data_IF_708380121629
#
_entry.id   IF_708380121629
#
_cell.length_a   1.000
_cell.length_b   1.000
_cell.length_c   1.000
_cell.angle_alpha   90.00
_cell.angle_beta   90.00
_cell.angle_gamma   90.00
#
_symmetry.space_group_name_H-M   'P 1'
#
loop_
_entity.id
_entity.type
_entity.pdbx_description
1 polymer ?
#
# COMPACT_ATOMS: atom_id res chain seq x y z
N UNK A 1 -16.73 1.83 -33.23
CA UNK A 1 -16.51 3.70 -32.06
C UNK A 1 -17.50 3.59 -31.86
N UNK A 2 -17.41 3.67 -30.20
CA UNK A 2 -18.33 3.90 -29.37
C UNK A 2 -18.77 5.87 -29.44
N UNK A 3 -19.66 5.71 -30.08
CA UNK A 3 -20.23 7.20 -29.93
C UNK A 3 -20.42 8.11 -28.86
N UNK A 4 -19.20 8.27 -28.42
CA UNK A 4 -19.38 9.69 -27.00
C UNK A 4 -20.34 10.72 -27.44
N UNK A 5 -21.92 10.59 -26.66
CA UNK A 5 -22.26 11.92 -27.08
C UNK A 5 -22.07 12.87 -26.11
N UNK A 6 -22.16 14.36 -27.33
CA UNK A 6 -21.76 15.42 -26.49
C UNK A 6 -22.53 15.30 -25.32
N UNK A 7 -24.10 15.36 -25.56
CA UNK A 7 -25.01 15.61 -24.74
C UNK A 7 -25.17 14.97 -22.78
N UNK A 8 -24.29 13.68 -22.98
CA UNK A 8 -23.97 13.02 -21.36
C UNK A 8 -23.06 13.97 -20.67
N UNK A 9 -21.62 14.56 -21.65
CA UNK A 9 -20.96 15.19 -21.23
C UNK A 9 -21.03 16.30 -20.51
N UNK A 10 -22.18 16.96 -21.22
CA UNK A 10 -22.76 18.18 -20.88
C UNK A 10 -23.41 18.28 -19.77
N UNK A 11 -24.33 17.17 -19.39
CA UNK A 11 -24.94 17.19 -18.75
C UNK A 11 -24.59 16.51 -17.01
N UNK A 12 -23.01 15.69 -17.23
CA UNK A 12 -22.17 15.12 -16.26
C UNK A 12 -21.54 16.65 -15.47
N UNK A 13 -21.30 17.61 -16.03
CA UNK A 13 -20.39 18.84 -15.87
C UNK A 13 -21.33 19.83 -15.32
N UNK A 14 -22.91 19.95 -16.28
CA UNK A 14 -23.67 20.72 -15.49
C UNK A 14 -23.91 20.20 -13.87
N UNK A 15 -24.28 19.13 -13.67
CA UNK A 15 -24.20 18.23 -12.09
C UNK A 15 -22.99 18.41 -11.67
N UNK A 16 -22.17 18.95 -11.97
CA UNK A 16 -21.30 19.25 -10.86
C UNK A 16 -20.68 20.42 -10.28
N UNK A 17 -21.35 21.41 -11.74
CA UNK A 17 -21.40 22.54 -11.12
C UNK A 17 -22.51 23.15 -10.41
N UNK A 18 -23.98 22.42 -10.56
CA UNK A 18 -24.54 22.71 -9.75
C UNK A 18 -24.35 22.17 -8.18
N UNK A 19 -23.66 20.82 -7.90
CA UNK A 19 -23.40 20.60 -6.65
C UNK A 19 -22.29 21.24 -6.05
N UNK A 20 -22.05 22.03 -7.08
CA UNK A 20 -20.50 23.06 -6.47
C UNK A 20 -21.14 24.22 -5.44
N UNK A 21 -20.82 23.52 -4.03
CA UNK A 21 -21.05 24.23 -2.66
C UNK A 21 -19.88 25.25 -1.94
N UNK A 22 -20.34 26.19 -2.07
CA UNK A 22 -19.16 27.77 -1.33
C UNK A 22 -18.96 27.31 -0.05
N UNK A 23 -18.72 26.49 0.58
CA UNK A 23 -18.11 26.33 2.24
C UNK A 23 -17.36 27.19 2.15
N UNK A 24 -16.81 28.19 2.83
CA UNK A 24 -15.84 28.87 3.23
C UNK A 24 -14.92 28.55 4.67
N UNK A 25 -14.08 27.61 4.47
CA UNK A 25 -13.34 27.03 5.86
C UNK A 25 -12.00 27.35 5.60
N UNK A 26 -12.01 27.59 7.45
CA UNK A 26 -10.92 27.92 8.09
C UNK A 26 -9.99 27.21 7.49
N UNK A 27 -8.81 26.99 7.05
CA UNK A 27 -7.52 26.10 6.83
C UNK A 27 -6.69 26.21 7.49
N UNK A 28 -6.20 25.12 7.97
CA UNK A 28 -4.63 25.54 8.42
C UNK A 28 -3.57 25.39 7.04
N UNK A 29 -2.90 26.55 6.98
CA UNK A 29 -1.88 26.58 6.06
C UNK A 29 -0.60 26.68 6.40
N UNK A 30 0.53 26.21 5.62
CA UNK A 30 1.70 26.38 5.74
C UNK A 30 2.84 26.88 4.34
N UNK A 31 3.85 27.13 4.59
CA UNK A 31 4.40 27.33 3.89
C UNK A 31 6.13 26.99 3.41
N UNK A 32 5.78 26.05 2.48
CA UNK A 32 7.04 25.20 1.90
C UNK A 32 8.73 26.32 2.46
N UNK A 33 9.41 25.48 2.79
CA UNK A 33 10.84 25.98 3.22
C UNK A 33 12.09 25.55 3.04
N UNK A 34 11.92 24.14 2.45
CA UNK A 34 12.92 23.36 2.16
C UNK A 34 11.95 22.11 1.54
N UNK A 35 12.66 22.09 -0.16
CA UNK A 35 11.75 20.71 -0.82
C UNK A 35 13.20 19.89 -1.26
N UNK A 36 13.62 18.92 -1.41
CA UNK A 36 14.44 18.12 -1.45
C UNK A 36 14.58 16.34 -1.67
N UNK A 37 14.49 16.23 -2.29
CA UNK A 37 14.58 14.19 -2.81
C UNK A 37 13.23 13.48 -1.80
N UNK A 38 12.33 14.26 -2.48
CA UNK A 38 10.62 13.70 -2.06
C UNK A 38 10.45 14.18 -0.88
N UNK A 39 11.01 14.98 0.16
CA UNK A 39 10.97 15.76 1.34
C UNK A 39 10.73 16.85 1.11
N UNK A 40 9.65 17.74 1.67
CA UNK A 40 8.98 19.05 2.26
C UNK A 40 9.11 19.56 3.64
N UNK A 41 9.97 20.42 3.90
CA UNK A 41 9.96 21.17 5.25
C UNK A 41 9.01 22.38 4.58
N UNK A 42 7.78 22.33 5.89
CA UNK A 42 7.03 23.41 5.85
C UNK A 42 7.23 24.04 7.19
N UNK A 43 6.83 25.99 6.94
CA UNK A 43 6.62 26.34 8.41
C UNK A 43 5.05 26.49 8.32
N UNK A 44 4.61 26.77 9.54
CA UNK A 44 3.33 26.42 10.19
C UNK A 44 2.88 25.35 10.41
N UNK A 45 1.36 25.15 9.91
CA UNK A 45 0.94 24.09 10.02
C UNK A 45 0.59 23.75 11.27
N UNK A 46 0.57 24.47 12.04
CA UNK A 46 0.08 24.72 13.97
C UNK A 46 -0.73 23.72 14.33
N UNK A 47 -1.56 23.01 13.47
CA UNK A 47 -2.74 22.07 14.12
C UNK A 47 -2.67 20.53 13.26
N UNK A 48 -1.59 20.64 12.59
CA UNK A 48 -1.69 19.07 11.65
C UNK A 48 -1.54 18.26 12.68
N UNK A 49 -2.32 17.17 12.46
CA UNK A 49 -1.79 15.88 12.52
C UNK A 49 -0.51 14.63 12.52
N UNK A 50 -0.14 14.34 13.34
CA UNK A 50 0.77 13.44 12.18
C UNK A 50 -0.35 11.98 11.98
N UNK A 51 0.38 11.64 10.13
CA UNK A 51 0.35 10.91 9.46
C UNK A 51 -0.88 11.63 8.78
N UNK A 52 -1.54 13.00 9.03
CA UNK A 52 -2.28 13.38 8.25
C UNK A 52 -1.93 14.20 6.97
N UNK A 53 -2.78 13.58 5.88
CA UNK A 53 -2.65 14.61 4.65
C UNK A 53 -2.45 15.80 4.06
N UNK A 54 -1.36 16.13 3.73
CA UNK A 54 -1.19 17.99 3.34
C UNK A 54 -1.51 18.06 1.74
N UNK A 55 -1.89 18.94 1.33
CA UNK A 55 -2.60 19.55 -0.68
C UNK A 55 -1.51 20.59 -0.57
N UNK A 56 0.04 20.76 -1.23
CA UNK A 56 0.43 21.49 -1.88
C UNK A 56 -0.34 22.25 -2.79
N UNK A 57 0.00 23.56 -3.38
CA UNK A 57 -0.84 24.18 -4.17
C UNK A 57 -0.39 24.24 -5.47
N UNK A 58 0.50 23.00 -5.83
CA UNK A 58 0.08 22.64 -7.46
C UNK A 58 -0.90 21.82 -7.26
N UNK A 59 -1.21 20.76 -6.17
CA UNK A 59 -2.12 19.13 -5.54
C UNK A 59 -1.11 18.34 -5.35
N UNK A 60 0.16 18.16 -5.63
CA UNK A 60 0.45 17.10 -5.08
C UNK A 60 0.46 16.54 -3.47
N UNK A 61 0.23 16.01 -3.31
CA UNK A 61 -0.14 15.10 -1.70
C UNK A 61 1.26 14.56 -1.03
N UNK A 62 0.98 15.12 0.39
CA UNK A 62 2.43 14.52 1.21
C UNK A 62 1.63 14.42 2.39
N UNK A 63 2.37 13.69 3.39
CA UNK A 63 1.84 13.14 4.40
C UNK A 63 2.77 13.49 5.36
N UNK A 64 2.30 14.40 6.73
CA UNK A 64 2.94 14.53 7.59
C UNK A 64 3.53 13.58 8.50
N UNK A 65 5.22 13.80 8.41
CA UNK A 65 5.75 12.75 9.55
C UNK A 65 6.73 13.11 10.39
N UNK A 66 7.08 14.17 10.67
CA UNK A 66 7.94 14.66 11.99
C UNK A 66 7.10 16.18 11.89
N UNK A 67 6.65 16.48 13.11
CA UNK A 67 6.30 17.81 13.76
C UNK A 67 7.20 18.25 14.87
N UNK A 68 8.33 19.11 14.31
CA UNK A 68 9.00 19.66 15.21
C UNK A 68 8.99 21.54 15.46
N UNK A 69 8.89 21.99 16.32
CA UNK A 69 8.48 22.42 16.87
C UNK A 69 8.56 24.17 16.04
N UNK A 70 9.21 24.00 15.28
CA UNK A 70 9.46 25.09 14.13
C UNK A 70 9.17 24.99 12.74
N UNK A 71 8.91 23.90 12.22
CA UNK A 71 8.80 23.19 11.25
C UNK A 71 7.83 21.84 11.28
N UNK A 72 7.30 21.41 9.95
CA UNK A 72 6.78 20.08 9.87
C UNK A 72 7.30 19.65 8.69
N UNK A 73 7.85 18.59 8.84
CA UNK A 73 8.90 17.06 8.02
C UNK A 73 7.50 16.55 7.02
N UNK A 74 7.39 17.21 5.98
CA UNK A 74 6.37 16.00 5.43
C UNK A 74 6.80 15.56 4.04
N UNK A 75 6.45 14.21 3.97
CA UNK A 75 7.01 13.55 3.00
C UNK A 75 5.54 13.21 1.55
N UNK A 76 6.78 13.42 0.34
CA UNK A 76 5.83 13.71 -0.74
C UNK A 76 5.32 12.60 -1.50
N UNK A 77 3.97 12.48 -1.68
CA UNK A 77 3.85 11.00 -2.81
C UNK A 77 3.66 11.26 -4.09
N UNK A 78 4.75 11.95 -4.86
CA UNK A 78 5.10 12.35 -6.04
C UNK A 78 6.38 13.00 -6.00
N UNK A 79 6.63 13.42 -7.50
CA UNK A 79 8.03 13.77 -7.76
C UNK A 79 8.47 14.96 -7.74
N UNK A 80 7.37 15.93 -7.14
CA UNK A 80 7.52 17.17 -6.21
C UNK A 80 8.41 18.29 -7.07
N UNK A 81 8.67 18.05 -8.25
CA UNK A 81 9.55 19.15 -9.14
C UNK A 81 8.95 19.96 -9.15
N UNK A 82 7.82 20.54 -9.52
CA UNK A 82 7.28 21.54 -9.57
C UNK A 82 7.12 22.27 -8.19
N UNK A 83 7.35 22.09 -6.77
CA UNK A 83 6.92 22.25 -5.38
C UNK A 83 8.20 23.56 -5.29
N UNK A 84 7.70 24.66 -5.04
CA UNK A 84 9.17 25.99 -4.80
C UNK A 84 8.88 26.32 -3.75
N UNK A 85 9.98 26.71 -3.03
CA UNK A 85 10.40 27.60 -1.94
C UNK A 85 8.93 28.45 -1.77
N UNK A 86 8.73 29.12 -0.29
CA UNK A 86 7.41 30.03 -0.08
C UNK A 86 5.79 29.08 -1.36
N UNK A 87 5.58 27.89 -1.62
CA UNK A 87 4.30 27.35 -1.79
C UNK A 87 3.51 27.23 -0.85
N UNK A 88 2.07 27.40 -1.03
CA UNK A 88 1.28 27.60 -0.12
C UNK A 88 1.17 25.96 0.21
N UNK A 89 1.45 25.26 1.74
CA UNK A 89 0.65 23.85 1.55
C UNK A 89 -0.38 23.59 2.96
N UNK A 90 -1.39 23.49 2.74
CA UNK A 90 -3.00 23.10 3.48
C UNK A 90 -3.08 21.87 3.62
N UNK A 91 -2.92 21.69 5.48
CA UNK A 91 -3.90 19.96 6.01
C UNK A 91 -5.35 20.40 5.50
N UNK A 92 -5.18 18.78 5.01
CA UNK A 92 -6.67 18.50 4.99
C UNK A 92 -7.57 18.21 6.07
N UNK A 93 -6.94 17.70 7.36
CA UNK A 93 -7.85 17.48 8.34
C UNK A 93 -8.26 15.98 8.52
N UNK A 94 -7.38 15.35 7.02
CA UNK A 94 -7.56 13.80 7.06
C UNK A 94 -6.39 13.00 7.31
N UNK A 95 -6.27 12.04 8.34
CA UNK A 95 -5.49 11.04 8.25
C UNK A 95 -5.13 10.37 7.33
N UNK A 96 -3.91 10.02 6.22
CA UNK A 96 -3.57 9.28 5.43
C UNK A 96 -4.38 8.20 5.31
N UNK A 97 -5.40 8.23 4.51
CA UNK A 97 -6.27 7.30 3.69
C UNK A 97 -6.42 7.10 2.46
N UNK A 98 -6.91 5.66 1.97
CA UNK A 98 -7.27 5.15 0.54
C UNK A 98 -8.93 5.01 0.66
N UNK A 99 -8.79 5.47 -0.75
CA UNK A 99 -9.99 4.80 -1.42
C UNK A 99 -10.10 3.12 -1.29
N UNK A 100 -11.19 3.10 -0.86
CA UNK A 100 -11.39 1.26 -0.71
C UNK A 100 -12.65 0.63 -1.61
N UNK A 101 -12.80 -0.39 -2.52
CA UNK A 101 -14.08 -1.05 -2.84
C UNK A 101 -14.05 -2.72 -3.70
N UNK A 102 -15.01 -2.73 -4.02
CA UNK A 102 -14.83 -4.29 -4.91
C UNK A 102 -14.48 -3.60 -6.47
N UNK A 103 -14.78 -2.85 -6.37
CA UNK A 103 -14.27 -2.38 -8.23
C UNK A 103 -12.84 -2.19 -8.28
N UNK A 104 -11.90 -2.86 -7.17
CA UNK A 104 -10.07 -2.49 -7.73
C UNK A 104 -10.09 -4.23 -7.71
N UNK A 105 -10.78 -5.19 -7.60
CA UNK A 105 -10.46 -6.43 -8.38
C UNK A 105 -10.83 -6.43 -9.80
N UNK A 106 -9.26 -6.73 -10.26
CA UNK A 106 -9.21 -6.77 -11.45
C UNK A 106 -7.96 -5.74 -11.87
N UNK A 107 -8.07 -4.70 -11.04
CA UNK A 107 -6.90 -3.94 -11.25
C UNK A 107 -5.84 -3.77 -10.93
N UNK A 108 -4.84 -2.86 -11.69
CA UNK A 108 -3.88 -2.67 -11.41
C UNK A 108 -3.64 -1.08 -10.81
N UNK A 109 -3.19 -0.52 -9.32
CA UNK A 109 -3.32 0.77 -9.28
C UNK A 109 -1.81 1.04 -8.45
N UNK A 110 -1.58 1.92 -8.04
CA UNK A 110 -0.36 2.80 -7.14
C UNK A 110 -0.73 2.82 -6.21
N UNK A 111 0.22 3.24 -5.24
CA UNK A 111 0.49 2.87 -3.60
C UNK A 111 -0.42 4.32 -3.70
N UNK A 112 -1.30 5.31 -4.16
CA UNK A 112 -2.22 5.99 -3.86
C UNK A 112 -3.60 5.33 -4.27
N UNK A 113 -3.53 4.06 -4.13
CA UNK A 113 -4.64 3.65 -4.87
C UNK A 113 -5.58 4.28 -6.25
N UNK A 114 -4.98 4.73 -7.13
CA UNK A 114 -5.23 4.84 -8.35
C UNK A 114 -4.74 4.26 -9.62
N UNK A 115 -5.39 4.29 -10.36
CA UNK A 115 -5.41 3.29 -11.31
C UNK A 115 -4.43 3.38 -12.62
N UNK A 116 -3.54 2.87 -12.93
CA UNK A 116 -2.34 2.54 -13.51
C UNK A 116 -2.06 1.48 -15.21
N UNK A 117 -3.76 0.98 -14.70
CA UNK A 117 -3.63 0.25 -16.33
C UNK A 117 -4.47 0.51 -17.39
N UNK A 118 -5.07 1.55 -17.54
CA UNK A 118 -5.49 2.58 -18.59
C UNK A 118 -6.86 2.22 -18.46
N UNK A 119 -7.35 1.82 -17.66
CA UNK A 119 -9.37 1.80 -17.75
C UNK A 119 -9.36 1.75 -16.68
N UNK A 120 -9.66 2.93 -17.32
CA UNK A 120 -10.40 4.17 -17.10
C UNK A 120 -10.50 4.33 -15.07
N UNK A 121 -11.25 5.46 -14.50
CA UNK A 121 -11.34 5.50 -12.70
C UNK A 121 -12.03 4.71 -12.29
N UNK A 122 -11.54 4.31 -10.90
CA UNK A 122 -12.29 2.99 -10.22
C UNK A 122 -13.58 4.28 -9.36
N UNK A 123 -14.39 3.44 -9.01
CA UNK A 123 -15.58 4.30 -8.80
C UNK A 123 -15.35 3.42 -7.23
N UNK A 124 -14.64 4.18 -6.09
CA UNK A 124 -14.55 4.03 -4.63
C UNK A 124 -15.93 4.18 -3.70
N UNK A 125 -16.20 2.82 -2.53
CA UNK A 125 -17.41 3.52 -1.94
C UNK A 125 -17.27 3.86 -0.63
N UNK A 126 -15.90 3.47 -0.45
CA UNK A 126 -15.89 3.69 1.06
C UNK A 126 -13.88 4.54 0.76
N UNK A 127 -13.45 4.80 2.36
CA UNK A 127 -12.38 5.55 2.47
C UNK A 127 -11.68 4.35 3.91
N UNK A 128 -10.81 3.69 3.76
CA UNK A 128 -10.01 2.97 4.79
C UNK A 128 -7.93 3.55 5.30
N UNK A 129 -8.26 4.38 6.63
CA UNK A 129 -6.68 4.39 6.89
C UNK A 129 -5.54 3.18 6.62
N UNK A 130 -4.39 4.35 5.91
CA UNK A 130 -3.46 3.54 5.40
C UNK A 130 -3.05 2.88 5.84
N UNK A 131 -2.47 3.02 7.58
CA UNK A 131 -2.58 2.80 8.73
C UNK A 131 -3.55 2.74 9.84
N UNK A 132 -3.63 1.66 9.71
CA UNK A 132 -4.45 0.78 10.82
C UNK A 132 -4.53 0.07 11.33
N UNK A 133 -4.82 0.45 12.74
CA UNK A 133 -3.67 -0.33 14.20
C UNK A 133 -4.46 -2.10 13.37
N UNK A 134 -3.59 -2.67 14.01
CA UNK A 134 -3.77 -4.75 14.01
C UNK A 134 -4.94 -5.02 14.73
N UNK A 135 -5.53 -5.75 13.98
CA UNK A 135 -6.52 -6.99 15.42
C UNK A 135 -6.02 -7.52 16.59
N UNK A 136 -6.42 -6.93 17.53
CA UNK A 136 -6.26 -7.42 19.02
C UNK A 136 -6.49 -8.70 18.90
N UNK A 137 -5.76 -9.30 20.57
CA UNK A 137 -5.91 -10.93 20.62
C UNK A 137 -7.37 -11.28 20.47
N UNK A 138 -8.54 -10.48 21.01
CA UNK A 138 -10.18 -10.87 21.54
C UNK A 138 -10.91 -10.83 19.98
N UNK A 139 -10.13 -10.18 19.32
CA UNK A 139 -10.46 -9.96 17.76
C UNK A 139 -9.97 -10.72 16.71
N UNK A 140 -8.68 -12.10 17.42
CA UNK A 140 -8.76 -13.19 16.62
C UNK A 140 -9.11 -14.38 16.96
N UNK A 141 -8.89 -15.48 16.02
CA UNK A 141 -9.59 -16.26 16.40
C UNK A 141 -8.04 -17.13 15.58
N UNK A 142 -8.00 -18.62 16.44
CA UNK A 142 -7.18 -19.44 15.97
C UNK A 142 -6.82 -19.78 14.90
N UNK A 143 -5.95 -20.06 13.37
CA UNK A 143 -6.23 -20.54 12.59
C UNK A 143 -6.40 -21.85 12.08
N UNK A 144 -7.75 -22.31 11.44
CA UNK A 144 -8.08 -23.65 11.64
C UNK A 144 -8.49 -24.08 9.95
N UNK A 145 -8.22 -22.86 9.52
CA UNK A 145 -8.58 -23.10 7.54
C UNK A 145 -7.38 -23.35 7.09
N UNK A 146 -7.52 -24.40 5.75
CA UNK A 146 -6.36 -24.05 5.13
C UNK A 146 -6.34 -23.00 3.84
N UNK A 147 -4.96 -22.64 3.61
CA UNK A 147 -5.01 -21.73 2.47
C UNK A 147 -4.30 -22.95 1.18
N UNK A 148 -4.60 -23.27 0.28
CA UNK A 148 -3.86 -24.26 -0.56
C UNK A 148 -3.07 -23.54 -1.43
N UNK A 149 -1.65 -23.65 -1.28
CA UNK A 149 -0.72 -22.99 -2.35
C UNK A 149 -0.73 -23.95 -3.85
N UNK A 150 -1.25 -24.90 -4.06
CA UNK A 150 -0.98 -25.96 -4.65
C UNK A 150 0.42 -26.89 -4.80
N UNK A 151 1.21 -25.88 -4.30
CA UNK A 151 2.45 -27.02 -4.48
C UNK A 151 2.95 -28.17 -3.07
N UNK A 152 2.53 -29.16 -3.48
CA UNK A 152 2.69 -30.52 -2.74
C UNK A 152 3.66 -30.37 -1.69
N UNK A 153 4.82 -29.78 -1.77
CA UNK A 153 6.09 -29.63 -1.17
C UNK A 153 5.58 -28.74 0.11
N UNK A 154 5.20 -27.37 -0.39
CA UNK A 154 4.88 -26.52 0.75
C UNK A 154 3.46 -27.14 1.45
N UNK A 155 2.79 -27.51 0.68
CA UNK A 155 1.06 -27.47 1.14
C UNK A 155 1.60 -29.14 2.32
N UNK A 156 2.22 -30.09 2.13
CA UNK A 156 2.53 -31.39 3.20
C UNK A 156 3.53 -31.00 4.12
N UNK A 157 4.73 -29.78 3.87
CA UNK A 157 5.46 -30.01 4.95
C UNK A 157 5.18 -28.62 6.11
N UNK A 158 4.82 -27.75 5.31
CA UNK A 158 4.79 -26.37 6.00
C UNK A 158 3.17 -25.84 5.77
N UNK A 159 2.22 -26.27 6.09
CA UNK A 159 0.95 -25.61 5.54
C UNK A 159 0.63 -24.81 5.97
N UNK A 160 -0.19 -23.72 4.80
CA UNK A 160 0.06 -22.72 5.35
C UNK A 160 -1.49 -22.36 5.52
N UNK A 161 -2.23 -21.61 6.50
CA UNK A 161 -3.68 -21.53 7.09
C UNK A 161 -4.09 -19.83 7.17
N UNK A 162 -5.04 -20.03 6.62
CA UNK A 162 -6.06 -18.98 6.15
C UNK A 162 -6.11 -17.79 7.74
N UNK A 163 -5.35 -16.73 7.38
CA UNK A 163 -4.96 -15.78 8.55
C UNK A 163 -3.66 -16.06 8.88
N UNK A 164 -3.02 -16.89 8.39
CA UNK A 164 -1.71 -17.02 8.86
C UNK A 164 -0.63 -15.73 8.27
N UNK A 165 0.69 -16.07 8.99
CA UNK A 165 1.84 -14.89 8.17
C UNK A 165 2.77 -15.95 7.79
N UNK A 166 3.20 -16.13 6.49
CA UNK A 166 4.16 -16.76 6.55
C UNK A 166 5.11 -16.36 5.26
N UNK A 167 6.66 -16.22 5.73
CA UNK A 167 7.71 -15.74 5.22
C UNK A 167 8.39 -16.87 4.47
N UNK A 168 8.33 -15.92 3.07
CA UNK A 168 8.88 -16.59 1.51
C UNK A 168 10.45 -16.10 1.44
N UNK A 169 11.62 -16.70 2.13
CA UNK A 169 12.66 -16.34 2.42
C UNK A 169 13.90 -17.07 0.81
N UNK A 170 14.50 -16.18 -0.04
CA UNK A 170 15.82 -16.63 -0.18
C UNK A 170 16.46 -15.73 -0.95
N UNK A 171 17.63 -16.36 -1.79
CA UNK A 171 18.34 -15.30 -2.90
C UNK A 171 17.78 -14.80 -4.15
N UNK A 172 17.93 -14.07 -4.98
CA UNK A 172 18.03 -13.61 -6.20
C UNK A 172 17.75 -14.68 -6.87
N UNK A 173 16.70 -14.60 -7.47
CA UNK A 173 16.34 -16.13 -9.04
C UNK A 173 16.10 -17.14 -8.28
N UNK A 174 15.82 -17.41 -7.04
CA UNK A 174 15.18 -18.96 -6.38
C UNK A 174 13.84 -18.91 -6.63
N UNK A 175 13.03 -18.37 -7.35
CA UNK A 175 11.81 -18.70 -7.63
C UNK A 175 10.77 -18.43 -6.85
N UNK A 176 11.31 -17.50 -5.64
CA UNK A 176 10.49 -17.11 -4.88
C UNK A 176 8.84 -16.10 -5.27
N UNK A 177 8.92 -15.19 -6.44
CA UNK A 177 8.18 -14.82 -7.15
C UNK A 177 6.74 -15.81 -7.40
N UNK A 178 7.42 -17.02 -8.10
CA UNK A 178 7.01 -17.68 -8.79
C UNK A 178 6.19 -18.71 -7.83
N UNK A 179 6.42 -19.05 -6.65
CA UNK A 179 5.54 -19.29 -5.26
C UNK A 179 4.38 -19.02 -5.16
N UNK A 180 4.62 -17.80 -5.29
CA UNK A 180 3.61 -16.62 -4.65
C UNK A 180 3.07 -16.61 -5.96
N UNK A 181 2.95 -16.34 -6.89
CA UNK A 181 2.26 -16.57 -7.95
C UNK A 181 1.53 -17.63 -8.31
N UNK A 182 1.87 -18.81 -8.16
CA UNK A 182 1.14 -19.73 -8.42
C UNK A 182 0.47 -20.30 -7.24
N UNK A 183 0.27 -19.69 -5.89
CA UNK A 183 -0.15 -19.94 -4.97
C UNK A 183 -1.54 -18.95 -5.25
N UNK A 184 -1.78 -17.97 -5.81
CA UNK A 184 -2.88 -16.89 -6.36
C UNK A 184 -3.69 -17.86 -7.34
N UNK A 185 -3.10 -18.31 -8.19
CA UNK A 185 -3.51 -18.88 -9.38
C UNK A 185 -4.24 -20.34 -9.02
N UNK A 186 -3.50 -20.57 -7.55
CA UNK A 186 -4.63 -21.99 -6.69
C UNK A 186 -5.73 -21.49 -6.38
N UNK A 187 -5.76 -20.05 -5.75
CA UNK A 187 -7.09 -19.65 -5.50
C UNK A 187 -8.23 -19.47 -6.53
N UNK A 188 -8.29 -19.72 -7.69
CA UNK A 188 -9.21 -19.94 -8.61
C UNK A 188 -9.92 -21.00 -7.43
N UNK A 189 -11.83 -20.29 -7.62
CA UNK A 189 -12.55 -21.05 -7.22
C UNK A 189 -12.96 -21.64 -5.73
N UNK A 190 -11.55 -20.84 -4.72
CA UNK A 190 -11.42 -21.10 -3.35
C UNK A 190 -11.94 -19.97 -2.69
N UNK A 191 -12.57 -18.98 -3.69
CA UNK A 191 -13.30 -17.67 -2.31
C UNK A 191 -12.40 -17.07 -1.27
N UNK A 192 -11.16 -16.90 -2.39
CA UNK A 192 -9.71 -15.77 -1.70
C UNK A 192 -10.31 -14.79 -2.53
N UNK A 193 -9.98 -13.89 -1.95
CA UNK A 193 -9.07 -12.46 -2.98
C UNK A 193 -7.72 -12.50 -2.75
N UNK A 194 -7.34 -12.05 -3.85
CA UNK A 194 -5.60 -11.66 -3.30
C UNK A 194 -5.53 -10.39 -3.80
N UNK A 195 -4.55 -9.95 -3.33
CA UNK A 195 -3.55 -8.67 -3.72
C UNK A 195 -1.97 -8.83 -3.64
N UNK A 196 -1.65 -8.83 -4.86
CA UNK A 196 0.05 -8.70 -4.83
C UNK A 196 0.34 -7.38 -5.12
N UNK A 197 1.07 -6.92 -4.35
CA UNK A 197 1.53 -5.90 -3.74
C UNK A 197 3.77 -6.08 -4.47
N UNK A 198 3.63 -5.16 -5.48
CA UNK A 198 5.07 -5.43 -6.51
C UNK A 198 5.72 -3.43 -5.79
N UNK A 199 6.76 -3.80 -4.97
CA UNK A 199 7.73 -2.88 -4.70
C UNK A 199 9.15 -2.82 -4.90
N UNK A 200 9.22 -1.93 -5.50
CA UNK A 200 10.71 -1.58 -6.16
C UNK A 200 11.26 -2.79 -7.25
N UNK A 201 9.63 -3.06 -8.09
CA UNK A 201 9.92 -4.35 -8.84
C UNK A 201 10.27 -3.53 -10.03
N UNK A 202 11.32 -4.30 -11.05
CA UNK A 202 11.05 -3.85 -12.39
C UNK A 202 9.77 -4.01 -13.24
N UNK A 203 9.36 -2.84 -13.80
CA UNK A 203 8.59 -2.79 -14.50
C UNK A 203 7.97 -3.83 -15.58
N UNK A 204 8.96 -4.24 -15.75
CA UNK A 204 9.02 -5.40 -16.97
C UNK A 204 8.36 -6.40 -16.67
N UNK A 205 8.63 -7.09 -15.61
CA UNK A 205 8.72 -8.27 -14.68
C UNK A 205 7.34 -7.77 -13.68
N UNK A 206 6.62 -6.94 -13.18
CA UNK A 206 5.29 -6.71 -13.06
C UNK A 206 4.17 -6.94 -13.92
N UNK A 207 4.37 -6.47 -14.93
CA UNK A 207 3.39 -6.32 -16.27
C UNK A 207 3.72 -8.43 -16.81
N UNK A 208 4.73 -8.59 -16.85
CA UNK A 208 4.74 -10.17 -16.75
C UNK A 208 4.46 -11.17 -15.78
N UNK A 209 4.05 -10.75 -14.59
CA UNK A 209 3.21 -11.23 -13.84
C UNK A 209 1.37 -10.83 -13.87
N UNK A 210 1.06 -9.55 -14.47
CA UNK A 210 -0.52 -9.28 -14.48
C UNK A 210 -0.94 -9.65 -15.78
N UNK A 211 0.16 -10.11 -16.69
CA UNK A 211 -0.14 -10.76 -17.96
C UNK A 211 -0.61 -12.48 -17.83
N UNK A 212 0.23 -12.84 -16.55
CA UNK A 212 0.31 -13.93 -16.16
C UNK A 212 -1.25 -14.47 -15.65
N UNK A 213 -1.59 -13.29 -14.38
CA UNK A 213 -2.96 -13.42 -14.26
C UNK A 213 -3.96 -12.96 -15.22
N UNK A 214 -3.70 -12.17 -16.30
CA UNK A 214 -4.64 -12.13 -17.61
C UNK A 214 -5.23 -13.31 -17.83
N UNK A 215 -3.39 -14.18 -18.17
CA UNK A 215 -3.99 -15.38 -19.45
C UNK A 215 -4.48 -16.14 -18.48
N UNK A 216 -4.32 -16.65 -17.63
CA UNK A 216 -4.87 -17.73 -16.08
C UNK A 216 -6.18 -17.34 -15.75
N UNK A 217 -6.85 -16.10 -16.14
CA UNK A 217 -8.15 -16.03 -15.29
C UNK A 217 -8.14 -15.13 -13.85
N UNK A 218 -6.60 -14.94 -13.32
CA UNK A 218 -6.38 -14.89 -11.67
C UNK A 218 -7.03 -13.21 -11.90
N UNK A 219 -6.90 -12.51 -12.38
CA UNK A 219 -7.09 -11.35 -12.43
C UNK A 219 -8.74 -11.12 -12.29
N UNK A 220 -9.36 -11.59 -12.29
CA UNK A 220 -10.76 -11.66 -11.71
C UNK A 220 -11.15 -11.37 -10.44
N UNK A 221 -10.16 -11.91 -9.26
CA UNK A 221 -10.18 -12.14 -7.87
C UNK A 221 -9.17 -11.39 -7.46
N UNK A 222 -7.81 -10.89 -8.08
CA UNK A 222 -6.71 -9.99 -7.73
C UNK A 222 -6.89 -8.70 -7.85
N UNK A 223 -6.25 -8.19 -6.64
CA UNK A 223 -5.95 -6.69 -6.93
C UNK A 223 -3.94 -6.74 -6.93
N UNK A 224 -3.66 -5.81 -7.66
CA UNK A 224 -1.88 -5.36 -8.57
C UNK A 224 -1.93 -3.80 -7.43
N UNK A 225 -1.11 -3.94 -7.14
CA UNK A 225 -0.14 -2.44 -5.95
C UNK A 225 0.63 -2.32 -6.85
N UNK A 226 1.31 -1.68 -7.07
CA UNK A 226 2.68 -1.95 -8.11
C UNK A 226 3.17 0.04 -7.83
N UNK A 227 4.34 -0.36 -7.09
CA UNK A 227 5.15 0.77 -7.05
C UNK A 227 6.51 -0.15 -7.95
N UNK A 228 6.81 0.75 -8.95
CA UNK A 228 8.17 0.56 -9.49
C UNK A 228 9.38 0.95 -8.85
N UNK A 229 10.69 0.48 -9.19
CA UNK A 229 12.14 1.26 -9.19
C UNK A 229 12.01 2.12 -9.57
N UNK A 230 11.50 2.91 -9.91
CA UNK A 230 11.67 4.18 -10.39
C UNK A 230 10.55 4.99 -9.47
N UNK A 231 10.07 4.58 -9.00
CA UNK A 231 8.85 5.02 -8.30
C UNK A 231 9.71 5.89 -6.71
N UNK A 232 9.27 7.16 -6.09
CA UNK A 232 9.45 7.60 -5.40
C UNK A 232 9.53 6.80 -4.20
N UNK A 233 10.88 6.65 -3.23
CA UNK A 233 10.95 6.11 -2.09
C UNK A 233 9.66 5.89 -1.34
N UNK A 234 8.87 7.10 -1.17
CA UNK A 234 8.01 7.70 -0.66
C UNK A 234 6.80 6.83 -0.92
N UNK A 235 6.00 6.40 -2.04
CA UNK A 235 5.26 5.37 -2.56
C UNK A 235 6.20 3.85 -2.45
N UNK A 236 7.35 3.51 -2.63
CA UNK A 236 7.59 2.23 -2.42
C UNK A 236 7.28 1.82 -1.05
N UNK A 237 7.46 3.06 0.07
CA UNK A 237 7.27 2.85 1.62
C UNK A 237 5.51 2.56 1.61
N UNK A 238 5.29 3.24 0.76
CA UNK A 238 3.27 3.08 1.53
C UNK A 238 2.81 2.01 0.32
N UNK A 239 3.31 1.24 -0.45
CA UNK A 239 2.47 0.64 -1.25
C UNK A 239 1.44 -1.20 -0.38
N UNK A 240 2.95 -1.31 0.31
CA UNK A 240 2.19 -2.48 1.38
C UNK A 240 1.40 -2.19 2.21
N UNK A 241 1.08 -1.05 2.97
CA UNK A 241 0.08 -0.49 3.34
C UNK A 241 -1.24 -0.34 2.96
N UNK A 242 -0.85 0.18 1.53
CA UNK A 242 -2.28 0.35 1.00
C UNK A 242 -2.56 -0.98 0.20
N UNK A 243 -1.97 -2.43 -0.27
CA UNK A 243 -2.11 -3.13 -0.10
C UNK A 243 -3.10 -3.93 0.98
N UNK A 244 -2.35 -3.49 1.97
CA UNK A 244 -2.69 -3.94 3.69
C UNK A 244 -4.42 -3.53 3.93
N UNK A 245 -4.53 -2.30 3.37
CA UNK A 245 -6.15 -1.29 3.67
C UNK A 245 -6.92 -2.40 2.42
N UNK A 246 -6.24 -2.64 1.36
CA UNK A 246 -7.30 -3.02 0.57
C UNK A 246 -7.87 -4.60 0.61
N UNK A 247 -6.95 -5.23 1.55
CA UNK A 247 -7.09 -7.14 1.67
C UNK A 247 -7.70 -6.98 3.34
N UNK A 248 -7.92 -5.54 4.16
CA UNK A 248 -8.62 -5.51 5.02
C UNK A 248 -10.30 -5.29 4.83
N UNK A 249 -10.18 -4.35 3.66
CA UNK A 249 -11.98 -4.27 3.48
C UNK A 249 -12.54 -5.39 3.48
N UNK A 250 -11.69 -6.54 2.44
CA UNK A 250 -12.70 -7.72 2.63
C UNK A 250 -12.65 -8.81 3.60
N UNK A 251 -11.46 -8.66 3.97
CA UNK A 251 -11.48 -9.31 5.40
C UNK A 251 -12.22 -8.89 6.51
N UNK A 252 -12.84 -7.99 7.13
CA UNK A 252 -14.11 -6.93 7.71
C UNK A 252 -15.44 -7.05 7.64
N UNK A 253 -15.46 -8.07 5.66
CA UNK A 253 -16.67 -8.18 5.42
C UNK A 253 -16.62 -9.33 5.33
N UNK A 254 -16.01 -10.51 6.15
CA UNK A 254 -16.17 -11.93 6.35
C UNK A 254 -15.64 -12.64 5.26
N UNK A 255 -14.80 -12.34 4.46
CA UNK A 255 -14.08 -12.93 3.24
C UNK A 255 -12.65 -13.32 3.67
N UNK A 256 -12.49 -13.85 2.84
CA UNK A 256 -10.91 -14.69 2.92
C UNK A 256 -10.07 -13.80 1.70
N UNK A 257 -8.91 -13.16 2.17
CA UNK A 257 -7.27 -12.70 1.35
C UNK A 257 -6.55 -13.27 1.14
N UNK A 258 -5.49 -13.34 0.81
CA UNK A 258 -3.98 -13.42 0.78
C UNK A 258 -3.38 -12.69 0.50
N UNK A 259 -2.39 -11.86 1.03
CA UNK A 259 -1.60 -10.88 0.12
C UNK A 259 -0.42 -11.53 0.48
N UNK A 260 0.26 -10.60 -1.07
CA UNK A 260 1.83 -10.98 -1.49
C UNK A 260 2.43 -9.82 -1.27
N UNK A 261 3.43 -9.47 -0.16
CA UNK A 261 4.32 -8.28 -0.48
C UNK A 261 6.16 -8.79 -1.20
N UNK A 262 6.07 -8.02 -2.83
CA UNK A 262 7.17 -8.61 -2.97
C UNK A 262 7.98 -7.20 -3.68
N UNK A 263 9.14 -6.84 -2.84
CA UNK A 263 9.10 -7.28 -1.67
C UNK A 263 9.30 -6.57 -0.25
N UNK A 264 9.62 -6.79 0.96
CA UNK A 264 9.62 -5.85 1.83
C UNK A 264 11.08 -5.69 2.32
N UNK A 265 11.76 -6.65 1.96
CA UNK A 265 13.45 -5.66 2.09
C UNK A 265 13.63 -4.84 1.00
N UNK A 266 13.12 -4.16 0.13
CA UNK A 266 12.50 -2.99 -0.80
C UNK A 266 12.07 -1.96 -0.40
N UNK A 267 10.92 -2.22 0.73
CA UNK A 267 10.24 -1.39 1.46
C UNK A 267 11.04 -0.69 2.63
N UNK A 268 11.83 -1.85 3.06
CA UNK A 268 13.15 -1.22 4.33
C UNK A 268 13.92 -0.42 3.80
N UNK A 269 14.65 -0.91 2.49
CA UNK A 269 15.60 0.31 2.07
C UNK A 269 15.00 1.59 1.40
N UNK A 270 13.37 1.64 1.13
CA UNK A 270 12.71 3.18 0.55
C UNK A 270 12.66 3.57 2.08
N UNK A 271 12.47 3.01 3.17
CA UNK A 271 12.19 3.36 4.74
C UNK A 271 13.57 4.02 4.98
N UNK A 272 14.53 3.53 4.54
CA UNK A 272 15.98 4.09 5.07
C UNK A 272 16.53 4.90 4.18
N UNK A 273 15.71 5.45 2.86
CA UNK A 273 16.09 6.20 2.43
C UNK A 273 15.96 7.65 2.82
N UNK A 274 14.17 7.51 3.05
CA UNK A 274 13.10 8.52 3.92
C UNK A 274 13.62 8.97 5.39
N UNK A 275 14.16 8.07 6.01
CA UNK A 275 14.84 8.26 7.58
C UNK A 275 15.83 8.88 7.26
N UNK A 276 16.76 8.61 6.51
CA UNK A 276 18.01 9.44 6.23
C UNK A 276 18.00 10.97 5.69
N UNK A 277 17.14 11.19 4.97
CA UNK A 277 16.79 12.55 4.36
C UNK A 277 15.55 13.51 5.34
N UNK A 278 15.05 12.57 5.98
CA UNK A 278 14.64 13.16 7.51
C UNK A 278 15.61 13.76 8.48
N UNK A 279 16.93 12.98 8.36
CA UNK A 279 18.22 13.20 9.38
C UNK A 279 17.68 12.63 10.38
N UNK A 280 17.00 11.49 10.23
CA UNK A 280 16.98 10.36 11.60
C UNK A 280 17.86 9.47 11.89
N UNK A 281 18.60 9.44 12.99
CA UNK A 281 19.81 8.37 13.25
C UNK A 281 19.84 7.49 13.04
N UNK A 282 20.59 7.06 11.95
CA UNK A 282 20.42 5.56 11.97
C UNK A 282 21.06 4.38 12.57
N UNK A 283 20.35 3.16 12.40
CA UNK A 283 21.09 2.44 13.28
C UNK A 283 22.27 0.90 12.68
N UNK A 284 22.10 -0.06 12.94
CA UNK A 284 22.72 -1.52 11.75
C UNK A 284 22.27 -1.43 10.11
N UNK A 285 22.84 -1.63 9.31
CA UNK A 285 23.29 -1.51 7.93
C UNK A 285 22.48 -0.06 7.68
N UNK A 286 22.53 1.14 8.37
CA UNK A 286 22.10 2.38 8.30
C UNK A 286 20.33 2.31 8.17
N UNK A 287 19.82 0.88 8.65
CA UNK A 287 18.11 1.12 8.98
C UNK A 287 18.24 1.97 10.55
N UNK A 288 16.76 2.60 10.20
CA UNK A 288 16.60 3.25 11.45
C UNK A 288 15.70 2.60 12.54
N UNK A 289 15.58 2.73 13.88
CA UNK A 289 15.61 2.01 15.17
C UNK A 289 14.20 1.27 15.05
N UNK A 290 13.40 1.48 14.25
CA UNK A 290 12.30 1.62 14.37
C UNK A 290 11.92 0.85 12.89
N UNK A 291 12.93 0.00 11.96
CA UNK A 291 12.40 -0.38 11.22
C UNK A 291 11.52 -1.94 11.47
N UNK A 292 11.84 -2.68 12.34
CA UNK A 292 11.03 -3.41 12.88
C UNK A 292 10.12 -3.62 13.62
N UNK A 293 9.91 -2.37 13.95
CA UNK A 293 8.06 -1.69 14.16
C UNK A 293 7.03 -1.54 13.04
N UNK A 294 8.05 -1.01 11.96
CA UNK A 294 7.52 -0.79 10.42
C UNK A 294 6.99 -2.36 9.87
N UNK A 295 7.60 -3.30 9.96
CA UNK A 295 7.35 -4.81 9.26
C UNK A 295 5.98 -5.40 10.59
N UNK A 296 6.78 -5.30 11.49
CA UNK A 296 5.60 -5.80 12.66
C UNK A 296 4.25 -5.04 12.40
N UNK A 297 4.09 -3.79 12.57
CA UNK A 297 2.76 -3.32 12.00
C UNK A 297 1.70 -3.59 10.80
N UNK A 298 2.96 -3.62 10.29
CA UNK A 298 2.45 -4.29 8.55
C UNK A 298 2.12 -5.48 8.53
N UNK A 299 2.71 -6.58 9.19
CA UNK A 299 2.46 -8.22 9.05
C UNK A 299 1.23 -8.58 10.22
N UNK A 300 1.10 -7.62 11.71
CA UNK A 300 0.24 -8.61 12.15
C UNK A 300 -1.12 -7.76 12.03
N UNK A 301 -1.32 -6.78 10.67
CA UNK A 301 -2.83 -6.89 10.17
C UNK A 301 -3.12 -7.96 9.92
N UNK A 302 -2.36 -8.92 9.33
CA UNK A 302 -3.08 -9.78 8.49
C UNK A 302 -3.13 -11.18 9.71
N UNK A 303 -4.50 -11.49 9.72
CA UNK A 303 -5.01 -12.69 11.31
C UNK A 303 -6.45 -12.96 10.84
N UNK A 304 -6.88 -14.08 11.13
CA UNK A 304 -8.40 -14.22 11.69
C UNK A 304 -9.28 -13.92 12.24
N UNK A 305 -9.75 -13.38 11.85
CA UNK A 305 -11.20 -12.67 12.82
C UNK A 305 -11.87 -13.72 13.50
N UNK A 306 -12.37 -13.32 14.76
CA UNK A 306 -13.32 -14.03 15.73
C UNK A 306 -14.45 -14.18 15.25
N UNK A 307 -14.92 -15.29 15.98
CA UNK A 307 -16.30 -15.34 15.45
C UNK A 307 -17.09 -14.58 15.35
N UNK A 308 -17.03 -13.50 16.07
CA UNK A 308 -17.91 -12.43 16.45
C UNK A 308 -17.71 -10.94 15.75
N UNK A 309 -16.41 -11.28 14.40
CA UNK A 309 -16.09 -10.32 13.40
C UNK A 309 -16.86 -11.31 11.94
N UNK A 310 -17.23 -12.37 12.03
CA UNK A 310 -17.54 -13.19 10.97
C UNK A 310 -16.56 -13.89 10.32
N UNK A 311 -15.22 -14.05 11.16
CA UNK A 311 -14.23 -15.13 10.95
C UNK A 311 -13.20 -14.98 9.49
N UNK A 312 -13.58 -13.68 8.43
CA UNK A 312 -13.23 -13.57 7.57
C UNK A 312 -11.48 -13.27 7.72
N UNK A 313 -10.58 -13.81 6.78
CA UNK A 313 -9.22 -13.72 7.39
C UNK A 313 -8.48 -13.07 6.10
N UNK A 314 -6.95 -12.54 6.72
CA UNK A 314 -6.13 -12.21 5.19
C UNK A 314 -5.03 -13.06 5.95
N UNK A 315 -4.56 -13.68 5.06
CA UNK A 315 -3.30 -14.87 4.80
C UNK A 315 -2.18 -13.24 4.19
N UNK A 316 -0.71 -13.52 5.04
CA UNK A 316 0.56 -12.57 4.37
C UNK A 316 1.65 -13.37 3.69
N UNK A 317 2.16 -13.67 3.11
CA UNK A 317 3.06 -14.08 2.04
C UNK A 317 3.97 -12.89 1.84
N UNK A 318 4.62 -12.56 2.75
CA UNK A 318 5.90 -11.42 2.27
C UNK A 318 7.31 -12.36 1.56
N UNK A 319 7.70 -11.85 0.61
CA UNK A 319 8.86 -12.29 0.48
C UNK A 319 10.29 -11.69 0.30
N UNK A 320 11.02 -11.99 1.07
CA UNK A 320 12.46 -11.76 1.44
C UNK A 320 13.47 -11.60 0.65
N UNK A 321 14.02 -10.97 -0.05
CA UNK A 321 15.02 -11.65 -0.65
C UNK A 321 16.79 -11.25 0.10
N UNK A 322 17.36 -12.37 0.50
CA UNK A 322 18.82 -12.89 0.92
C UNK A 322 19.82 -12.17 0.12
N UNK A 323 20.99 -11.66 0.54
CA UNK A 323 22.29 -11.57 0.30
C UNK A 323 23.08 -13.02 -0.18
N UNK A 324 23.39 -13.45 -0.37
CA UNK A 324 24.07 -14.87 -0.79
C UNK A 324 24.08 -15.50 -0.08
N UNK A 325 22.91 -16.24 0.61
CA UNK A 325 22.15 -16.72 1.49
C UNK A 325 22.20 -16.26 2.65
N UNK A 326 22.43 -14.75 2.93
CA UNK A 326 23.03 -14.46 4.72
C UNK A 326 21.17 -14.20 5.13
N UNK A 327 20.87 -14.88 6.32
CA UNK A 327 19.56 -14.86 6.64
C UNK A 327 20.15 -14.46 8.23
N UNK A 328 21.05 -13.63 8.41
CA UNK A 328 21.44 -13.27 9.69
C UNK A 328 21.83 -12.19 9.26
N UNK A 329 21.64 -11.13 8.51
CA UNK A 329 21.13 -9.73 7.96
C UNK A 329 20.48 -9.35 8.44
N UNK A 330 20.01 -7.83 8.81
CA UNK A 330 19.17 -7.28 9.68
C UNK A 330 17.68 -7.25 9.59
N UNK A 331 17.37 -7.54 8.09
CA UNK A 331 15.96 -7.49 7.78
C UNK A 331 15.99 -9.15 7.58
N UNK A 332 16.37 -9.97 7.58
CA UNK A 332 16.33 -11.66 7.61
C UNK A 332 15.52 -11.62 8.39
N UNK A 333 16.32 -11.44 9.27
CA UNK A 333 16.49 -12.08 10.96
C UNK A 333 14.68 -11.13 11.58
#
# INVERSE_FOLDING_TARGET
>A
MVTIRADEISNIIRERIEQYNREVKILNTGTVLQVGDGIARIHGLDEVMAGELVEFEEGTIGIALNLESNNVGVVLMGDGLMIQEGSSVKATGRIAQIPVSEAYLGRVINALAKPIDGRGEISASESRLIESPAPGIISRRSVYEPLQTGLIAIDSMIPIGRGQRELIIGDRQTGKTAVATDTILNQQGQNVICVYVAIGQKASSVAQVVTTFQERGAMEYTIVVAETADSPATLQYLAPYTGAALAEYFMYRERHTSIIYDDPSKQAQAYRQMSLLLRRPPGREAYPGDVFYLHSRLLERAAKSSSNLGEGSMTALPIVETQSGDVSAYIPT
#
